data_IF_447902748517
#
_entry.id   IF_447902748517
#
_cell.length_a   1.000
_cell.length_b   1.000
_cell.length_c   1.000
_cell.angle_alpha   90.00
_cell.angle_beta   90.00
_cell.angle_gamma   90.00
#
_symmetry.space_group_name_H-M   'P 1'
#
loop_
_entity.id
_entity.type
_entity.pdbx_description
1 polymer ?
#
# COMPACT_ATOMS: atom_id res chain seq x y z
N UNK A 1 -4.44 4.19 15.37
CA UNK A 1 -3.76 3.55 14.20
C UNK A 1 -2.87 2.00 14.63
N UNK A 2 -2.96 1.55 13.40
CA UNK A 2 -2.42 0.06 13.29
C UNK A 2 -1.14 -0.46 12.54
N UNK A 3 -0.16 -0.93 12.75
CA UNK A 3 0.90 -0.84 11.79
C UNK A 3 1.08 -2.48 11.31
N UNK A 4 1.25 -2.58 10.11
CA UNK A 4 1.87 -3.56 9.40
C UNK A 4 3.00 -3.78 9.19
N UNK A 5 3.82 -4.94 9.25
CA UNK A 5 5.22 -5.17 9.22
C UNK A 5 5.16 -6.60 8.33
N UNK A 6 6.29 -6.36 7.29
CA UNK A 6 6.68 -7.19 6.39
C UNK A 6 8.02 -7.49 6.26
N UNK A 7 8.14 -8.39 6.09
CA UNK A 7 9.71 -9.12 6.51
C UNK A 7 10.08 -10.31 5.38
N UNK A 8 10.86 -9.80 4.69
CA UNK A 8 11.36 -11.19 3.45
C UNK A 8 12.77 -11.29 3.37
N UNK A 9 13.38 -12.00 2.79
CA UNK A 9 14.42 -12.30 2.62
C UNK A 9 14.88 -12.42 1.34
N UNK A 10 14.07 -11.35 0.57
CA UNK A 10 14.22 -11.79 -1.13
C UNK A 10 15.05 -10.09 -1.67
N UNK A 11 15.40 -10.60 -3.10
CA UNK A 11 16.64 -9.44 -3.70
C UNK A 11 15.94 -8.19 -3.10
N UNK A 12 16.68 -7.24 -2.58
CA UNK A 12 16.21 -5.54 -2.24
C UNK A 12 15.45 -4.61 -3.11
N UNK A 13 14.15 -4.63 -2.34
CA UNK A 13 13.06 -4.41 -3.49
C UNK A 13 12.35 -3.09 -2.59
N UNK A 14 13.17 -1.81 -2.76
CA UNK A 14 12.13 -0.51 -2.19
C UNK A 14 10.96 0.14 -3.26
N UNK A 15 9.59 -0.21 -2.15
CA UNK A 15 8.30 -0.15 -2.46
C UNK A 15 8.02 1.21 -2.46
N UNK A 16 8.79 2.07 -1.78
CA UNK A 16 8.60 3.51 -1.92
C UNK A 16 9.04 4.35 -2.81
N UNK A 17 10.22 3.76 -3.57
CA UNK A 17 10.57 4.49 -4.95
C UNK A 17 9.68 4.43 -5.91
N UNK A 18 8.42 3.34 -6.03
CA UNK A 18 7.45 3.48 -7.14
C UNK A 18 6.89 4.55 -6.80
N UNK A 19 6.47 5.42 -7.77
CA UNK A 19 6.07 7.03 -7.78
C UNK A 19 4.95 7.11 -8.90
N UNK A 20 5.10 6.40 -10.11
CA UNK A 20 4.01 6.19 -11.27
C UNK A 20 2.72 5.40 -10.94
N UNK A 21 1.61 6.18 -11.08
CA UNK A 21 0.84 5.08 -10.40
C UNK A 21 0.09 4.63 -11.94
N UNK A 22 -0.24 3.09 -11.87
CA UNK A 22 -0.73 2.69 -12.89
C UNK A 22 -1.83 3.27 -13.52
N UNK A 23 -1.85 2.86 -15.05
CA UNK A 23 -3.13 3.10 -16.12
C UNK A 23 -3.85 2.09 -15.37
N UNK A 24 -5.11 2.28 -14.76
CA UNK A 24 -6.22 1.44 -14.81
C UNK A 24 -7.52 1.58 -15.52
N UNK A 25 -7.41 2.56 -16.37
CA UNK A 25 -8.26 2.27 -17.61
C UNK A 25 -7.86 1.62 -19.04
N UNK A 26 -6.73 1.22 -18.72
CA UNK A 26 -6.05 0.44 -19.59
C UNK A 26 -6.70 -1.16 -19.73
N UNK A 27 -6.83 -1.83 -20.91
CA UNK A 27 -7.23 -3.35 -20.74
C UNK A 27 -6.26 -3.92 -20.14
N UNK A 28 -7.37 -4.91 -19.96
CA UNK A 28 -6.33 -6.12 -19.00
C UNK A 28 -5.03 -6.54 -19.41
N UNK A 29 -5.28 -7.15 -20.73
CA UNK A 29 -3.96 -7.19 -21.94
C UNK A 29 -2.64 -6.74 -21.98
N UNK A 30 -3.29 -4.81 -21.83
CA UNK A 30 -2.16 -4.14 -22.41
C UNK A 30 -1.65 -4.10 -21.14
N UNK A 31 -2.13 -4.00 -20.04
CA UNK A 31 -1.26 -3.81 -18.56
C UNK A 31 -0.10 -4.10 -18.33
N UNK A 32 1.01 -3.14 -17.81
CA UNK A 32 2.44 -3.87 -17.37
C UNK A 32 2.12 -5.04 -16.51
N UNK A 33 2.77 -5.92 -16.05
CA UNK A 33 2.71 -7.13 -15.11
C UNK A 33 3.69 -6.21 -13.96
N UNK A 34 2.57 -6.42 -12.73
CA UNK A 34 3.10 -5.92 -11.67
C UNK A 34 2.67 -4.64 -11.17
N UNK A 35 2.62 -3.35 -9.93
CA UNK A 35 2.42 -2.17 -9.54
C UNK A 35 1.19 -2.32 -9.13
N UNK A 36 0.29 -3.06 -9.56
CA UNK A 36 -1.02 -2.91 -8.92
C UNK A 36 -0.97 -3.19 -7.38
N UNK A 37 -0.69 -4.04 -6.35
CA UNK A 37 -0.03 -4.42 -4.92
C UNK A 37 0.53 -2.90 -4.57
N UNK A 38 1.50 -2.38 -5.04
CA UNK A 38 2.14 -1.00 -4.70
C UNK A 38 1.11 0.23 -5.02
N UNK A 39 0.46 0.34 -5.62
CA UNK A 39 -0.52 0.88 -6.24
C UNK A 39 -1.47 0.79 -4.88
N UNK A 40 -2.20 -0.18 -4.84
CA UNK A 40 -3.01 -0.23 -3.86
C UNK A 40 -2.67 -0.24 -2.34
N UNK A 41 -1.43 -0.54 -2.20
CA UNK A 41 -0.56 0.02 -0.58
C UNK A 41 -0.61 1.35 -0.43
N UNK A 42 0.13 2.50 -1.62
CA UNK A 42 -0.16 3.67 -1.20
C UNK A 42 -1.29 4.09 -1.26
N UNK A 43 -2.73 3.64 -1.81
CA UNK A 43 -3.88 4.08 -1.09
C UNK A 43 -4.39 3.97 -0.02
N UNK A 44 -3.91 2.64 0.80
CA UNK A 44 -4.63 2.26 1.71
C UNK A 44 -3.93 2.84 2.97
N UNK A 45 -2.14 2.79 2.76
CA UNK A 45 -1.13 3.09 4.13
C UNK A 45 -1.88 5.02 4.21
N UNK A 46 -1.61 5.55 5.18
CA UNK A 46 -0.94 7.09 5.58
C UNK A 46 0.82 7.12 5.97
N UNK A 47 1.28 6.19 6.14
CA UNK A 47 2.55 5.90 5.62
C UNK A 47 3.27 4.70 5.77
N UNK A 48 4.06 4.82 4.59
CA UNK A 48 5.05 3.81 4.11
C UNK A 48 6.96 3.93 4.41
N UNK A 49 7.25 3.18 5.46
CA UNK A 49 8.58 2.92 5.59
C UNK A 49 9.95 1.90 5.38
N UNK A 50 10.22 1.77 4.43
CA UNK A 50 10.92 0.94 3.75
C UNK A 50 12.76 1.08 4.25
N UNK A 51 13.03 -0.40 4.95
CA UNK A 51 15.19 -0.57 5.09
C UNK A 51 15.62 -1.96 4.36
N UNK A 52 16.15 -1.85 4.10
CA UNK A 52 17.17 -3.07 4.00
C UNK A 52 18.09 -3.17 5.22
N UNK A 53 18.45 -4.12 5.64
CA UNK A 53 18.47 -4.26 7.52
C UNK A 53 18.75 -5.54 8.08
N UNK A 54 19.87 -5.89 7.36
CA UNK A 54 20.74 -7.61 8.43
C UNK A 54 20.07 -8.43 6.80
N UNK A 55 20.33 -7.67 5.73
CA UNK A 55 20.11 -8.30 4.57
C UNK A 55 18.41 -8.78 4.19
N UNK A 56 17.70 -8.39 5.06
CA UNK A 56 16.11 -8.49 4.68
C UNK A 56 15.70 -6.95 4.22
N UNK A 57 14.17 -7.27 4.13
CA UNK A 57 13.42 -6.02 3.13
C UNK A 57 12.63 -5.97 4.84
N UNK A 58 12.28 -4.72 5.05
CA UNK A 58 11.97 -4.29 5.82
C UNK A 58 10.55 -3.09 5.71
N UNK A 59 9.53 -3.88 5.23
CA UNK A 59 8.66 -2.80 5.27
C UNK A 59 7.36 -2.57 6.14
N UNK A 60 7.12 -1.43 6.72
CA UNK A 60 6.24 -0.73 7.74
C UNK A 60 5.57 -0.08 7.13
N UNK A 61 4.02 -0.30 7.01
CA UNK A 61 2.63 0.34 7.14
C UNK A 61 1.89 0.69 8.12
N UNK A 62 1.83 1.90 8.18
CA UNK A 62 0.78 2.64 9.22
C UNK A 62 -0.51 2.75 8.28
N UNK A 63 -1.41 2.21 8.70
CA UNK A 63 -3.20 2.51 8.52
C UNK A 63 -4.19 2.80 9.80
N UNK A 64 -4.70 4.09 9.27
CA UNK A 64 -5.81 4.64 10.20
C UNK A 64 -6.78 4.03 10.00
N UNK A 65 -7.19 3.66 11.04
CA UNK A 65 -8.83 3.27 11.03
C UNK A 65 -9.59 4.46 10.77
N UNK A 66 -10.21 4.40 9.76
CA UNK A 66 -11.52 5.55 9.72
C UNK A 66 -12.31 4.84 10.77
N UNK A 67 -12.42 5.98 11.94
CA UNK A 67 -13.40 5.66 12.48
C UNK A 67 -14.85 6.34 12.09
N UNK A 68 -15.75 5.03 12.04
CA UNK A 68 -17.23 5.08 11.41
C UNK A 68 -17.78 6.34 10.83
N UNK A 69 -18.38 7.12 9.66
CA UNK A 69 -18.98 8.15 9.40
C UNK A 69 -20.17 7.72 10.24
N UNK A 70 -21.09 9.00 11.29
CA UNK A 70 -22.55 8.40 11.98
C UNK A 70 -23.35 8.00 10.81
N UNK A 71 -23.71 7.29 10.89
CA UNK A 71 -25.14 7.06 10.04
C UNK A 71 -26.42 8.50 10.19
N UNK A 72 -26.82 8.64 9.26
CA UNK A 72 -27.57 9.87 9.17
C UNK A 72 -28.53 9.44 10.03
N UNK A 73 -29.21 10.11 11.23
CA UNK A 73 -30.81 9.67 11.91
C UNK A 73 -31.31 9.94 10.39
N UNK A 74 -32.32 8.19 10.79
CA UNK A 74 -33.10 8.10 9.80
C UNK A 74 -34.68 8.80 10.51
N UNK A 75 -34.25 9.91 10.63
CA UNK A 75 -36.15 10.20 11.34
C UNK A 75 -37.40 9.45 10.81
N UNK A 76 -38.00 8.95 11.24
CA UNK A 76 -39.28 8.65 10.68
C UNK A 76 -40.20 9.92 9.82
#
# INVERSE_FOLDING_TARGET
>A
MRILRILDDAEPFDPTAQTAAPNLDAAMADRPVGGLGLYLVSCLADSLCYRLEGGKNRLNLVIATLTDQQEPSRTP
#
